data_IF_589283470777
#
_entry.id   IF_589283470777
#
_cell.length_a   1.000
_cell.length_b   1.000
_cell.length_c   1.000
_cell.angle_alpha   90.00
_cell.angle_beta   90.00
_cell.angle_gamma   90.00
#
_symmetry.space_group_name_H-M   'P 1'
#
loop_
_entity.id
_entity.type
_entity.pdbx_description
1 polymer ?
#
# COMPACT_ATOMS: atom_id res chain seq x y z
N UNK A 1 34.67 47.46 -31.52
CA UNK A 1 34.34 46.74 -29.78
C UNK A 1 32.91 46.32 -29.46
N UNK A 2 32.27 45.36 -28.67
CA UNK A 2 30.82 45.35 -27.93
C UNK A 2 30.35 46.65 -27.62
N UNK A 3 29.47 47.19 -27.98
CA UNK A 3 28.80 47.96 -26.81
C UNK A 3 28.18 47.46 -25.37
N UNK A 4 28.36 48.06 -24.47
CA UNK A 4 27.59 47.59 -22.92
C UNK A 4 26.04 47.83 -23.53
N UNK A 5 25.71 48.64 -24.17
CA UNK A 5 24.16 48.61 -24.56
C UNK A 5 23.79 47.46 -25.20
N UNK A 6 24.51 46.88 -26.62
CA UNK A 6 24.06 45.56 -26.56
C UNK A 6 24.09 44.77 -26.04
N UNK A 7 24.99 44.19 -24.91
CA UNK A 7 24.97 43.30 -24.26
C UNK A 7 23.98 42.84 -23.01
N UNK A 8 23.80 44.55 -22.29
CA UNK A 8 22.54 44.44 -21.65
C UNK A 8 20.74 43.92 -22.53
N UNK A 9 20.98 44.54 -23.22
CA UNK A 9 19.93 44.08 -24.49
C UNK A 9 19.53 42.72 -24.28
N UNK A 10 21.09 42.14 -25.10
CA UNK A 10 20.81 40.79 -24.91
C UNK A 10 20.40 39.70 -23.25
N UNK A 11 21.08 40.42 -22.58
CA UNK A 11 20.66 39.61 -21.48
C UNK A 11 19.47 39.87 -20.60
N UNK A 12 18.85 41.54 -20.64
CA UNK A 12 17.14 41.35 -20.96
C UNK A 12 16.37 40.52 -21.86
N UNK A 13 16.15 40.50 -23.03
CA UNK A 13 15.88 39.53 -23.69
C UNK A 13 15.71 38.31 -23.04
N UNK A 14 16.83 37.74 -23.05
CA UNK A 14 17.24 35.94 -22.45
C UNK A 14 16.02 36.07 -21.21
N UNK A 15 15.91 37.25 -20.06
CA UNK A 15 15.47 37.12 -19.21
C UNK A 15 14.30 36.85 -18.98
N UNK A 16 13.29 37.84 -20.04
CA UNK A 16 12.11 38.05 -20.60
C UNK A 16 11.90 36.25 -20.56
N UNK A 17 12.89 35.76 -21.51
CA UNK A 17 12.16 34.07 -22.40
C UNK A 17 12.23 33.42 -21.30
N UNK A 18 13.26 33.38 -20.79
CA UNK A 18 13.63 32.71 -19.09
C UNK A 18 12.24 32.46 -18.08
N UNK A 19 11.83 33.65 -17.86
CA UNK A 19 10.58 34.07 -16.87
C UNK A 19 9.55 33.14 -17.32
N UNK A 20 9.17 33.17 -19.21
CA UNK A 20 8.06 32.93 -19.28
C UNK A 20 7.86 31.07 -20.02
N UNK A 21 9.74 30.55 -19.87
CA UNK A 21 9.91 28.95 -20.26
C UNK A 21 9.55 28.39 -19.16
N UNK A 22 9.89 28.71 -17.65
CA UNK A 22 10.29 27.86 -16.59
C UNK A 22 9.07 27.43 -16.41
N UNK A 23 7.94 27.87 -16.14
CA UNK A 23 6.49 27.69 -15.35
C UNK A 23 5.63 26.85 -16.64
N UNK A 24 6.35 26.97 -17.84
CA UNK A 24 5.76 25.98 -18.55
C UNK A 24 6.79 24.48 -18.78
N UNK A 25 8.11 24.57 -18.11
CA UNK A 25 8.34 23.40 -18.40
C UNK A 25 8.41 22.21 -17.19
N UNK A 26 7.97 23.00 -16.05
CA UNK A 26 7.28 22.38 -14.79
C UNK A 26 6.28 21.57 -14.94
N UNK A 27 5.19 22.24 -15.96
CA UNK A 27 3.89 21.89 -16.34
C UNK A 27 4.46 20.22 -17.03
N UNK A 28 5.06 20.48 -17.72
CA UNK A 28 5.48 19.30 -18.90
C UNK A 28 6.33 18.09 -18.41
N UNK A 29 6.97 18.65 -17.60
CA UNK A 29 8.27 17.64 -16.85
C UNK A 29 6.82 16.97 -15.72
N UNK A 30 6.00 17.59 -14.93
CA UNK A 30 4.88 17.02 -13.99
C UNK A 30 4.05 15.64 -14.84
N UNK A 31 3.50 16.14 -16.31
CA UNK A 31 2.72 15.41 -16.81
C UNK A 31 4.07 14.63 -17.21
N UNK A 32 5.04 14.35 -17.88
CA UNK A 32 5.53 13.92 -18.04
C UNK A 32 6.22 12.50 -17.14
N UNK A 33 6.29 13.09 -15.79
CA UNK A 33 5.76 12.21 -14.93
C UNK A 33 4.86 11.01 -14.55
N UNK A 34 3.40 12.03 -14.15
CA UNK A 34 2.37 11.28 -14.26
C UNK A 34 2.49 10.18 -15.35
N UNK A 35 2.55 10.43 -16.66
CA UNK A 35 2.87 9.19 -17.91
C UNK A 35 3.37 7.99 -17.31
N UNK A 36 4.78 8.12 -16.82
CA UNK A 36 5.94 7.20 -16.57
C UNK A 36 4.93 6.92 -15.25
N UNK A 37 4.13 7.41 -14.37
CA UNK A 37 3.39 6.67 -13.11
C UNK A 37 2.25 6.06 -13.91
N UNK A 38 1.90 6.54 -14.61
CA UNK A 38 0.47 5.54 -15.64
C UNK A 38 1.48 4.33 -16.23
N UNK A 39 2.26 4.56 -16.68
CA UNK A 39 2.92 2.94 -17.65
C UNK A 39 3.54 2.25 -16.50
N UNK A 40 4.08 2.40 -15.41
CA UNK A 40 4.45 1.52 -14.29
C UNK A 40 3.02 1.04 -14.09
N UNK A 41 2.08 1.65 -13.70
CA UNK A 41 0.82 0.78 -13.28
C UNK A 41 0.20 0.39 -14.10
N UNK A 42 0.29 0.12 -15.43
CA UNK A 42 -0.45 -0.50 -16.14
C UNK A 42 0.85 -2.03 -16.14
N UNK A 43 2.09 -1.78 -16.22
CA UNK A 43 3.33 -2.73 -16.11
C UNK A 43 2.91 -4.09 -14.97
N UNK A 44 2.85 -3.23 -14.10
CA UNK A 44 2.29 -4.07 -12.63
C UNK A 44 0.87 -4.79 -13.18
N UNK A 45 0.10 -4.01 -13.50
CA UNK A 45 -1.38 -4.98 -13.47
C UNK A 45 -1.27 -6.23 -14.66
N UNK A 46 -0.19 -5.85 -16.01
CA UNK A 46 0.09 -6.50 -16.74
C UNK A 46 1.15 -8.09 -15.97
N UNK A 47 1.84 -7.41 -15.21
CA UNK A 47 2.94 -8.88 -14.33
C UNK A 47 1.15 -9.45 -13.64
N UNK A 48 0.37 -8.84 -12.68
CA UNK A 48 -0.51 -9.67 -12.05
C UNK A 48 -1.10 -11.14 -12.56
N UNK A 49 -1.29 -10.13 -14.15
CA UNK A 49 -2.55 -11.26 -15.14
C UNK A 49 -1.32 -12.25 -15.70
N UNK A 50 -0.05 -12.24 -15.79
CA UNK A 50 1.08 -13.54 -16.30
C UNK A 50 0.79 -14.34 -14.82
N UNK A 51 1.74 -13.80 -13.98
CA UNK A 51 1.23 -14.15 -12.37
C UNK A 51 0.19 -15.62 -12.34
N UNK A 52 -1.27 -14.57 -12.76
CA UNK A 52 -2.76 -15.36 -12.58
C UNK A 52 -2.45 -16.44 -13.55
N UNK A 53 -2.19 -16.66 -14.71
CA UNK A 53 -2.11 -17.36 -15.69
C UNK A 53 -1.14 -19.02 -15.46
N UNK A 54 -0.47 -18.52 -14.70
CA UNK A 54 0.88 -19.88 -13.84
C UNK A 54 -0.20 -20.02 -12.88
N UNK A 55 -1.33 -19.58 -11.64
CA UNK A 55 -1.55 -19.42 -10.47
C UNK A 55 -3.25 -19.64 -10.64
N UNK A 56 -3.73 -20.59 -11.98
CA UNK A 56 -5.24 -20.71 -11.42
C UNK A 56 -5.78 -19.60 -11.54
N UNK A 57 -6.02 -18.12 -12.05
CA UNK A 57 -6.50 -16.84 -12.06
C UNK A 57 -6.20 -15.91 -10.90
N UNK A 58 -5.23 -16.38 -10.11
CA UNK A 58 -5.22 -16.08 -8.76
C UNK A 58 -4.28 -14.71 -8.78
N UNK A 59 -4.22 -13.69 -7.82
CA UNK A 59 -3.11 -12.78 -7.60
C UNK A 59 -2.46 -13.45 -6.29
N UNK A 60 -0.98 -12.84 -6.13
CA UNK A 60 0.06 -13.31 -5.46
C UNK A 60 -0.73 -12.84 -4.24
N UNK A 61 -1.31 -12.33 -3.56
CA UNK A 61 -1.57 -11.75 -2.13
C UNK A 61 -3.44 -12.90 -1.90
N UNK A 62 -3.67 -13.50 -2.99
CA UNK A 62 -4.45 -14.99 -2.50
C UNK A 62 -4.18 -16.60 -2.14
N UNK A 63 -2.89 -15.92 -2.76
CA UNK A 63 -1.74 -17.33 -2.20
C UNK A 63 -0.61 -17.33 -1.34
N UNK A 64 0.05 -18.46 -0.71
CA UNK A 64 0.47 -18.83 0.07
C UNK A 64 2.13 -18.64 -0.67
N UNK A 65 2.60 -17.90 -0.11
CA UNK A 65 4.39 -17.96 -0.65
C UNK A 65 5.07 -18.83 -0.49
N UNK A 66 5.40 -19.80 -1.52
CA UNK A 66 6.11 -21.12 -0.94
C UNK A 66 7.96 -20.60 -0.84
N UNK A 67 8.24 -19.37 -1.20
CA UNK A 67 9.73 -18.86 -0.55
C UNK A 67 9.73 -18.19 1.14
N UNK A 68 8.33 -18.09 1.56
CA UNK A 68 8.33 -17.25 2.92
C UNK A 68 7.17 -17.89 3.68
N UNK A 69 6.70 -19.25 3.07
CA UNK A 69 5.83 -19.83 4.09
C UNK A 69 4.77 -19.10 4.47
N UNK A 70 4.41 -17.92 3.77
CA UNK A 70 3.16 -16.85 4.68
C UNK A 70 2.44 -16.09 3.79
N UNK A 71 1.23 -15.58 4.09
CA UNK A 71 -0.03 -14.93 3.12
C UNK A 71 1.30 -13.70 2.52
N UNK A 72 0.82 -12.72 1.70
CA UNK A 72 1.41 -11.38 1.61
C UNK A 72 0.62 -10.37 2.66
N UNK A 73 0.94 -9.81 3.57
CA UNK A 73 0.31 -8.78 4.52
C UNK A 73 -0.06 -7.35 4.12
N UNK A 74 0.86 -6.92 2.84
CA UNK A 74 1.42 -5.73 2.50
C UNK A 74 1.16 -5.98 1.06
N UNK A 75 1.54 -4.68 0.22
CA UNK A 75 1.63 -4.67 -1.24
C UNK A 75 3.33 -5.25 -1.54
N UNK A 76 4.12 -4.92 -1.12
CA UNK A 76 5.76 -5.66 -0.72
C UNK A 76 5.86 -6.70 -1.10
N UNK A 77 4.99 -7.39 -0.15
CA UNK A 77 5.21 -8.98 -0.20
C UNK A 77 4.45 -9.35 -1.44
N UNK A 78 3.27 -9.34 -1.67
CA UNK A 78 2.24 -9.65 -2.88
C UNK A 78 2.86 -9.15 -4.43
N UNK A 79 4.04 -8.06 -4.02
CA UNK A 79 4.86 -8.05 -5.28
C UNK A 79 6.18 -8.65 -5.69
N UNK A 80 6.92 -8.45 -4.37
CA UNK A 80 7.72 -9.71 -4.10
C UNK A 80 7.67 -10.91 -4.61
N UNK A 81 6.49 -10.93 -3.93
CA UNK A 81 6.07 -13.08 -4.57
C UNK A 81 6.24 -12.74 -6.39
N UNK A 82 5.93 -11.87 -6.83
CA UNK A 82 5.65 -11.85 -8.58
C UNK A 82 7.45 -11.89 -8.99
N UNK A 83 8.65 -11.37 -7.97
CA UNK A 83 9.64 -11.04 -8.01
C UNK A 83 10.30 -12.82 -8.01
N UNK A 84 10.27 -13.51 -6.61
CA UNK A 84 10.00 -14.76 -6.46
C UNK A 84 10.05 -15.73 -7.56
N UNK A 85 8.68 -15.51 -8.22
CA UNK A 85 7.88 -16.38 -9.29
C UNK A 85 8.82 -15.87 -10.81
N UNK A 86 9.59 -15.16 -10.67
CA UNK A 86 10.18 -15.01 -12.36
C UNK A 86 9.08 -14.38 -13.30
N UNK A 87 8.28 -13.56 -12.64
CA UNK A 87 7.42 -12.88 -13.40
C UNK A 87 7.92 -11.46 -13.67
N UNK A 88 8.17 -10.99 -12.81
CA UNK A 88 9.14 -9.32 -12.98
C UNK A 88 10.60 -9.41 -12.28
N UNK A 89 11.60 -9.11 -13.32
CA UNK A 89 13.05 -9.14 -13.11
C UNK A 89 13.48 -7.75 -12.44
N UNK A 90 12.61 -7.10 -12.54
CA UNK A 90 13.22 -5.57 -12.33
C UNK A 90 12.46 -4.58 -11.22
N UNK A 91 12.69 -4.60 -9.95
CA UNK A 91 11.30 -3.85 -9.41
C UNK A 91 11.09 -2.47 -9.59
N UNK A 92 12.19 -1.95 -10.52
CA UNK A 92 11.26 -0.31 -10.72
C UNK A 92 10.52 -0.14 -11.33
N UNK A 93 9.73 -1.17 -11.50
CA UNK A 93 8.28 -0.55 -11.99
C UNK A 93 7.15 -0.46 -11.07
N UNK A 94 8.04 -0.90 -9.69
CA UNK A 94 7.15 -0.79 -8.73
C UNK A 94 7.29 0.70 -7.86
N UNK A 95 8.41 1.45 -8.46
CA UNK A 95 7.95 2.34 -8.36
C UNK A 95 7.18 4.06 -9.41
N UNK A 96 7.11 4.85 -8.57
CA UNK A 96 6.83 6.39 -9.15
C UNK A 96 7.67 7.17 -9.13
N UNK A 97 8.10 7.99 -10.61
CA UNK A 97 8.65 9.19 -10.32
C UNK A 97 8.90 10.35 -9.47
N UNK A 98 7.79 10.88 -8.82
CA UNK A 98 7.31 11.30 -7.64
C UNK A 98 7.42 11.13 -6.92
N UNK A 99 7.50 9.60 -6.48
CA UNK A 99 6.88 9.43 -5.24
C UNK A 99 7.58 8.03 -4.69
N UNK A 100 7.62 7.23 -3.61
CA UNK A 100 8.78 5.94 -3.55
C UNK A 100 9.20 5.27 -4.63
N UNK A 101 10.67 5.11 -4.94
CA UNK A 101 11.30 4.06 -5.71
C UNK A 101 12.17 3.47 -5.01
N UNK A 102 12.03 2.34 -5.92
CA UNK A 102 13.24 0.79 -5.19
C UNK A 102 14.68 1.28 -5.59
N UNK A 103 15.34 0.65 -5.11
CA UNK A 103 16.66 0.88 -5.04
C UNK A 103 17.51 0.23 -6.14
N UNK A 104 16.87 -0.33 -7.05
CA UNK A 104 17.34 -1.67 -7.82
C UNK A 104 17.89 -2.94 -7.57
N UNK A 105 18.18 -3.10 -6.32
CA UNK A 105 18.90 -4.18 -5.75
C UNK A 105 17.51 -5.44 -5.12
N UNK A 106 17.40 -6.16 -5.99
CA UNK A 106 16.54 -7.40 -5.45
C UNK A 106 16.80 -8.28 -4.33
N UNK A 107 18.97 -8.18 -3.88
CA UNK A 107 18.94 -9.83 -3.89
C UNK A 107 19.44 -10.88 -4.02
N UNK A 108 19.49 -11.86 -3.89
CA UNK A 108 20.13 -13.50 -4.16
C UNK A 108 18.93 -13.86 -4.15
N UNK A 109 18.39 -15.21 -5.04
CA UNK A 109 17.78 -16.32 -4.87
C UNK A 109 17.61 -17.03 -4.17
N UNK A 110 16.51 -17.76 -3.71
CA UNK A 110 15.24 -18.01 -4.22
C UNK A 110 14.52 -16.55 -3.42
N UNK A 111 15.13 -16.46 -2.38
CA UNK A 111 14.17 -15.52 -1.36
C UNK A 111 13.54 -14.18 -1.86
N UNK A 112 15.25 -13.55 -2.79
CA UNK A 112 14.92 -12.20 -3.39
C UNK A 112 14.59 -11.23 -1.90
N UNK A 113 15.30 -11.15 -1.07
CA UNK A 113 15.07 -10.51 0.52
C UNK A 113 15.37 -8.93 0.61
N UNK A 114 16.06 -8.43 -0.50
CA UNK A 114 16.05 -6.97 -0.73
C UNK A 114 15.42 -6.29 -1.84
N UNK A 115 14.60 -7.18 -2.45
CA UNK A 115 13.47 -6.35 -3.15
C UNK A 115 12.78 -5.47 -2.47
N UNK A 116 11.60 -4.68 -2.60
CA UNK A 116 10.78 -3.97 -1.96
C UNK A 116 10.65 -3.56 -0.66
N UNK A 117 11.87 -3.77 0.03
CA UNK A 117 11.77 -2.93 1.10
C UNK A 117 11.41 -1.50 1.86
N UNK A 118 10.81 -1.32 3.00
CA UNK A 118 10.42 -0.40 3.39
C UNK A 118 10.66 0.38 2.48
N UNK A 119 9.70 1.45 2.20
CA UNK A 119 9.59 2.99 0.91
C UNK A 119 10.34 2.69 -0.25
N UNK A 120 10.49 1.67 -0.90
CA UNK A 120 10.61 1.22 -2.07
C UNK A 120 9.55 0.68 -3.11
N UNK A 121 8.03 0.71 -2.56
CA UNK A 121 7.08 0.38 -3.80
C UNK A 121 5.88 1.80 -3.02
N UNK A 122 5.94 2.04 -4.55
CA UNK A 122 4.67 3.21 -4.07
C UNK A 122 2.95 2.38 -4.48
N UNK A 123 3.18 1.71 -4.57
CA UNK A 123 2.01 1.22 -5.07
C UNK A 123 1.00 0.35 -4.15
N UNK A 124 -0.25 0.53 -4.12
CA UNK A 124 -1.30 -0.25 -3.30
C UNK A 124 -1.65 -0.97 -4.09
N UNK A 125 -2.33 -2.46 -3.34
CA UNK A 125 -3.57 -2.95 -4.27
C UNK A 125 -5.02 -3.45 -3.59
N UNK A 126 -5.83 -3.44 -4.37
CA UNK A 126 -7.07 -4.39 -3.51
C UNK A 126 -6.97 -5.90 -3.41
N UNK A 127 -7.16 -5.94 -2.26
CA UNK A 127 -6.64 -7.85 -2.07
C UNK A 127 -7.67 -8.70 -2.13
N UNK A 128 -7.49 -9.60 -2.45
CA UNK A 128 -8.44 -10.76 -2.83
C UNK A 128 -9.04 -10.73 -4.31
N UNK A 129 -8.71 -10.20 -5.03
CA UNK A 129 -9.17 -10.21 -6.82
C UNK A 129 -8.50 -11.29 -7.48
N UNK A 130 -9.10 -11.46 -8.65
CA UNK A 130 -8.32 -12.30 -9.05
C UNK A 130 -8.39 -12.23 -10.90
N UNK A 131 -8.18 -12.51 -11.65
CA UNK A 131 -7.99 -12.10 -13.28
C UNK A 131 -9.64 -11.97 -13.59
N UNK A 132 -10.39 -13.15 -13.08
CA UNK A 132 -11.91 -13.07 -13.72
C UNK A 132 -12.54 -12.58 -12.81
N UNK A 133 -12.00 -11.08 -11.63
CA UNK A 133 -12.80 -9.96 -11.25
C UNK A 133 -13.24 -9.02 -12.20
N UNK A 134 -14.53 -8.48 -11.81
CA UNK A 134 -14.89 -7.20 -12.82
C UNK A 134 -13.68 -6.19 -13.36
N UNK A 135 -14.15 -5.73 -14.90
CA UNK A 135 -12.83 -5.32 -15.47
C UNK A 135 -12.29 -3.77 -14.69
N UNK A 136 -13.70 -3.24 -14.19
CA UNK A 136 -13.91 -1.92 -13.69
C UNK A 136 -13.55 -1.62 -11.93
N UNK A 137 -13.04 -2.94 -11.51
CA UNK A 137 -12.65 -3.12 -10.01
C UNK A 137 -10.68 -2.63 -10.03
N UNK A 138 -11.10 -1.39 -9.41
CA UNK A 138 -9.31 -0.89 -9.26
C UNK A 138 -8.59 -2.11 -8.63
N UNK A 139 -7.10 -2.18 -9.25
CA UNK A 139 -6.71 -3.69 -8.50
C UNK A 139 -5.43 -2.45 -8.11
N UNK A 140 -4.56 -1.57 -8.50
CA UNK A 140 -3.44 -1.19 -8.31
C UNK A 140 -2.98 0.78 -9.04
N UNK A 141 -3.23 0.92 -7.06
CA UNK A 141 -3.47 2.10 -7.54
C UNK A 141 -2.08 3.05 -6.25
N UNK A 142 -1.67 4.13 -6.21
CA UNK A 142 -0.94 5.06 -5.58
C UNK A 142 -1.27 4.76 -3.86
N UNK A 143 -0.70 4.65 -2.96
CA UNK A 143 -0.57 4.27 -1.54
C UNK A 143 -1.22 5.29 -1.18
N UNK A 144 -2.03 4.59 -0.13
CA UNK A 144 -3.22 5.18 0.47
C UNK A 144 -2.75 5.76 1.84
N UNK A 145 -3.33 6.58 2.28
CA UNK A 145 -3.26 7.65 3.90
C UNK A 145 -4.08 6.81 4.77
N UNK A 146 -5.02 6.09 4.10
CA UNK A 146 -5.85 5.44 4.92
C UNK A 146 -6.22 4.20 4.45
N UNK A 147 -6.48 3.06 4.62
CA UNK A 147 -7.19 1.75 4.08
C UNK A 147 -8.51 1.39 4.22
N UNK A 148 -9.08 2.05 4.69
CA UNK A 148 -10.77 1.91 4.35
C UNK A 148 -11.47 1.69 2.71
N UNK A 149 -12.48 1.60 2.63
CA UNK A 149 -13.26 1.35 1.36
C UNK A 149 -14.32 1.99 1.33
N UNK A 150 -14.16 3.42 0.52
CA UNK A 150 -13.19 3.73 -0.70
C UNK A 150 -12.24 4.11 0.25
N UNK A 151 -10.70 4.02 -0.59
CA UNK A 151 -9.39 4.36 0.30
C UNK A 151 -9.25 6.34 -0.09
N UNK A 152 -8.34 7.01 0.88
CA UNK A 152 -8.16 7.79 0.92
C UNK A 152 -6.78 8.57 0.70
N UNK A 153 -6.62 9.51 0.13
CA UNK A 153 -5.32 10.10 0.08
C UNK A 153 -5.33 11.38 0.91
N UNK A 154 -4.24 11.83 1.20
CA UNK A 154 -3.61 13.19 1.96
C UNK A 154 -3.47 13.90 0.78
N UNK A 155 -4.56 14.79 0.36
CA UNK A 155 -4.50 16.35 -0.64
C UNK A 155 -3.25 17.10 -0.14
N UNK A 156 -3.19 17.36 1.17
CA UNK A 156 -2.55 18.63 1.72
C UNK A 156 -0.91 18.04 1.48
N UNK A 157 -0.17 16.69 1.36
CA UNK A 157 1.02 16.67 1.61
C UNK A 157 1.23 16.58 -0.38
N UNK A 158 0.66 17.38 -1.13
CA UNK A 158 0.66 17.32 -2.72
C UNK A 158 2.15 17.46 -3.23
N UNK A 159 3.02 16.34 -3.99
CA UNK A 159 3.82 16.80 -4.39
C UNK A 159 5.04 16.21 -3.02
N UNK A 160 4.83 15.89 -1.70
CA UNK A 160 5.93 15.71 -0.58
C UNK A 160 5.40 14.04 -0.71
N UNK A 161 7.37 13.41 -0.69
CA UNK A 161 7.28 11.97 -0.24
C UNK A 161 6.77 11.91 0.92
N UNK A 162 5.38 11.34 0.88
CA UNK A 162 5.04 10.95 2.07
C UNK A 162 3.95 9.96 2.13
N UNK A 163 3.36 9.13 2.84
CA UNK A 163 2.37 8.17 2.79
C UNK A 163 1.12 8.63 2.29
N UNK A 164 0.54 8.30 1.56
CA UNK A 164 -0.95 8.73 1.05
C UNK A 164 -0.63 10.31 0.45
N UNK A 165 0.50 10.50 -0.47
CA UNK A 165 0.71 11.83 -1.07
C UNK A 165 -0.27 11.45 -2.25
N UNK A 166 -0.31 12.63 -3.21
CA UNK A 166 -1.24 13.48 -4.07
C UNK A 166 0.34 13.87 -5.34
N UNK A 167 -0.28 14.19 -6.37
CA UNK A 167 0.01 14.85 -7.67
C UNK A 167 -0.21 16.40 -6.88
N UNK A 168 0.82 17.50 -7.63
CA UNK A 168 0.18 18.76 -7.45
C UNK A 168 -1.12 18.89 -8.05
N UNK A 169 -2.20 19.59 -7.76
CA UNK A 169 -3.35 19.67 -8.15
C UNK A 169 -4.64 18.07 -7.03
N UNK A 170 -4.07 17.64 -6.01
CA UNK A 170 -4.95 16.35 -5.72
C UNK A 170 -5.59 15.46 -6.51
N UNK A 171 -4.16 14.79 -7.25
CA UNK A 171 -4.46 13.70 -8.60
C UNK A 171 -3.62 12.66 -7.63
N UNK A 172 -4.62 11.47 -8.26
CA UNK A 172 -3.39 10.14 -8.23
C UNK A 172 -3.84 9.05 -9.30
N UNK A 173 -2.78 8.34 -9.52
CA UNK A 173 -3.20 7.37 -10.39
C UNK A 173 -3.72 6.19 -9.56
N UNK A 174 -4.98 5.56 -10.58
CA UNK A 174 -5.62 4.07 -10.35
C UNK A 174 -5.62 3.73 -11.92
N UNK A 175 -5.61 1.95 -11.10
CA UNK A 175 -4.97 0.80 -12.40
C UNK A 175 -6.39 0.26 -12.15
N UNK A 176 -7.10 -0.57 -13.13
CA UNK A 176 -8.00 -1.42 -13.04
C UNK A 176 -7.89 -2.44 -13.41
N UNK A 177 -8.87 -3.69 -13.21
CA UNK A 177 -8.23 -5.10 -13.66
C UNK A 177 -8.19 -5.08 -15.24
N UNK A 178 -9.10 -4.66 -15.91
CA UNK A 178 -9.06 -4.62 -17.00
C UNK A 178 -7.77 -3.95 -17.62
N UNK A 179 -6.89 -3.75 -16.97
CA UNK A 179 -5.59 -3.60 -17.48
C UNK A 179 -5.75 -1.75 -17.86
N UNK A 180 -6.77 -0.82 -17.59
CA UNK A 180 -6.71 0.27 -17.72
C UNK A 180 -5.84 1.01 -16.77
N UNK A 181 -5.36 2.13 -17.48
CA UNK A 181 -4.81 2.96 -15.89
C UNK A 181 -4.90 4.30 -16.29
N UNK A 182 -5.35 5.22 -15.49
CA UNK A 182 -5.71 7.00 -15.65
C UNK A 182 -4.88 7.72 -14.18
N UNK A 183 -5.08 8.99 -14.54
CA UNK A 183 -5.17 10.00 -13.26
C UNK A 183 -6.30 10.38 -13.08
N UNK A 184 -6.83 10.51 -11.92
CA UNK A 184 -7.55 10.80 -11.31
C UNK A 184 -7.82 11.65 -10.54
N UNK A 185 -8.74 12.57 -10.31
CA UNK A 185 -8.83 13.76 -9.60
C UNK A 185 -9.52 13.36 -8.11
N UNK A 186 -9.04 14.24 -6.82
CA UNK A 186 -9.55 13.70 -5.67
C UNK A 186 -10.24 15.09 -5.29
N UNK A 187 -11.64 14.82 -4.59
CA UNK A 187 -12.11 16.14 -3.14
C UNK A 187 -10.88 16.74 -2.24
N UNK A 188 -10.71 17.63 -2.37
CA UNK A 188 -9.42 17.77 -2.03
C UNK A 188 -10.01 18.16 0.05
N UNK A 189 -11.33 18.42 -0.18
CA UNK A 189 -11.62 18.18 1.26
C UNK A 189 -11.55 16.53 2.06
N UNK A 190 -11.88 15.46 1.31
CA UNK A 190 -12.40 14.16 2.25
C UNK A 190 -11.14 13.40 1.80
N UNK A 191 -9.84 13.65 0.61
CA UNK A 191 -9.00 13.00 0.08
C UNK A 191 -9.41 12.18 -0.79
N UNK A 192 -11.05 11.83 -0.82
CA UNK A 192 -11.42 10.51 -1.64
C UNK A 192 -11.52 10.83 -3.11
N UNK A 193 -11.72 9.83 -3.70
CA UNK A 193 -11.76 9.83 -5.69
C UNK A 193 -12.75 10.96 -5.90
N UNK A 194 -13.01 11.76 -6.92
CA UNK A 194 -14.08 12.91 -6.98
C UNK A 194 -15.43 11.58 -7.93
N UNK A 195 -16.27 11.64 -7.50
CA UNK A 195 -17.30 10.53 -8.53
C UNK A 195 -17.10 11.46 -9.70
N UNK A 196 -17.65 10.31 -10.73
CA UNK A 196 -17.90 10.95 -12.45
C UNK A 196 -18.83 11.60 -12.08
N UNK A 197 -19.58 12.49 -13.21
CA UNK A 197 -21.03 12.46 -13.54
C UNK A 197 -21.66 11.48 -14.26
N UNK A 198 -21.08 10.93 -15.08
CA UNK A 198 -21.39 9.88 -15.93
C UNK A 198 -21.61 8.58 -15.01
N UNK A 199 -21.13 8.40 -13.79
CA UNK A 199 -20.97 7.20 -13.04
C UNK A 199 -22.50 7.01 -11.94
N UNK A 200 -23.53 7.97 -11.84
CA UNK A 200 -24.82 7.78 -11.37
C UNK A 200 -24.01 8.38 -9.93
N UNK A 201 -22.91 9.69 -9.84
CA UNK A 201 -22.61 10.52 -8.88
C UNK A 201 -21.94 9.46 -7.61
N UNK A 202 -21.27 7.91 -7.88
CA UNK A 202 -20.75 7.50 -7.72
C UNK A 202 -18.74 7.60 -7.61
N UNK A 203 -17.80 7.20 -6.66
CA UNK A 203 -16.81 7.38 -6.97
C UNK A 203 -16.11 5.69 -7.26
N UNK A 204 -14.95 5.29 -8.34
CA UNK A 204 -14.81 4.63 -9.00
C UNK A 204 -14.63 3.05 -8.02
N UNK A 205 -14.71 3.37 -6.61
CA UNK A 205 -14.25 2.37 -5.25
C UNK A 205 -15.87 1.74 -5.25
N UNK A 206 -16.38 2.65 -4.53
CA UNK A 206 -17.94 2.49 -4.42
C UNK A 206 -18.90 1.71 -5.62
N UNK A 207 -18.84 2.61 -6.75
CA UNK A 207 -18.91 1.81 -8.42
C UNK A 207 -18.60 0.74 -8.74
N UNK A 208 -17.45 0.46 -8.48
CA UNK A 208 -16.88 -0.82 -8.77
C UNK A 208 -17.67 -2.38 -7.68
N UNK A 209 -17.44 -1.82 -6.18
CA UNK A 209 -17.67 -2.86 -5.29
C UNK A 209 -19.29 -2.09 -4.13
N UNK A 210 -20.53 -2.00 -4.74
CA UNK A 210 -21.17 -1.42 -4.45
C UNK A 210 -21.71 -2.15 -2.94
N UNK A 211 -22.02 -1.59 -1.87
CA UNK A 211 -22.29 -1.97 -0.22
C UNK A 211 -21.17 -3.28 0.03
N UNK A 212 -19.73 -3.37 -0.54
CA UNK A 212 -18.97 -4.36 -0.33
C UNK A 212 -17.86 -4.03 0.12
N UNK A 213 -17.09 -3.60 1.07
CA UNK A 213 -15.80 -2.98 0.84
C UNK A 213 -15.03 -3.94 0.99
N UNK A 214 -13.73 -3.37 0.13
CA UNK A 214 -12.42 -4.38 -0.19
C UNK A 214 -11.28 -3.82 0.74
N UNK A 215 -10.53 -4.98 0.92
CA UNK A 215 -9.56 -5.33 1.80
C UNK A 215 -8.59 -4.68 1.02
N UNK A 216 -7.59 -3.32 1.31
CA UNK A 216 -6.38 -3.01 0.63
C UNK A 216 -5.24 -3.35 1.82
N UNK A 217 -4.14 -3.81 0.34
CA UNK A 217 -2.71 -4.57 0.51
C UNK A 217 -2.28 -2.79 0.33
N UNK A 218 -1.53 -2.33 1.44
CA UNK A 218 -0.86 -1.09 1.03
C UNK A 218 0.65 -1.26 0.89
N UNK A 219 1.03 -0.07 0.14
CA UNK A 219 2.47 0.12 0.20
C UNK A 219 3.46 0.03 1.77
N UNK A 220 4.94 -0.98 1.72
CA UNK A 220 5.38 -0.59 3.42
C UNK A 220 6.13 1.18 3.32
N UNK A 221 5.66 1.84 3.73
CA UNK A 221 6.14 3.47 3.93
C UNK A 221 5.96 3.71 5.23
N UNK A 222 6.81 4.53 5.46
CA UNK A 222 7.53 4.69 6.89
C UNK A 222 6.35 5.72 7.34
N UNK A 223 5.84 5.64 8.15
CA UNK A 223 4.59 6.37 8.89
C UNK A 223 3.04 6.06 8.01
N UNK A 224 2.95 5.29 7.29
CA UNK A 224 1.83 4.45 6.31
C UNK A 224 0.78 3.83 7.22
N UNK A 225 -0.18 3.95 6.48
CA UNK A 225 -1.41 2.79 7.77
C UNK A 225 -0.98 1.36 7.28
N UNK A 226 -0.43 0.37 8.31
CA UNK A 226 -0.09 -0.50 7.91
C UNK A 226 -0.94 -1.75 8.21
N UNK A 227 -1.16 -2.85 7.19
CA UNK A 227 -1.92 -3.83 7.43
C UNK A 227 -1.37 -5.21 7.94
N UNK A 228 -1.57 -4.71 10.21
CA UNK A 228 -1.63 -5.35 10.98
C UNK A 228 -2.78 -6.68 10.87
N UNK A 229 -2.68 -7.51 10.22
CA UNK A 229 -3.01 -8.90 9.87
C UNK A 229 -4.11 -9.41 11.02
N UNK A 230 -4.96 -8.47 11.15
CA UNK A 230 -6.08 -8.35 11.72
C UNK A 230 -7.57 -8.19 10.34
N UNK A 231 -8.03 -9.20 10.65
CA UNK A 231 -9.42 -9.12 9.33
C UNK A 231 -10.37 -7.43 9.83
N UNK A 232 -9.94 -6.52 9.48
CA UNK A 232 -11.09 -5.46 10.52
C UNK A 232 -12.44 -5.68 9.73
N UNK A 233 -13.10 -5.46 11.29
CA UNK A 233 -14.24 -5.63 11.12
C UNK A 233 -15.28 -4.24 10.80
N UNK A 234 -16.43 -5.03 9.88
CA UNK A 234 -16.92 -3.67 9.43
C UNK A 234 -17.42 -2.80 10.61
N UNK A 235 -17.11 -1.36 10.03
CA UNK A 235 -17.38 -0.31 10.96
C UNK A 235 -16.72 0.57 11.39
N UNK A 236 -15.09 0.82 11.49
CA UNK A 236 -14.95 1.81 11.63
C UNK A 236 -15.18 3.33 10.90
N UNK A 237 -16.02 3.93 11.92
CA UNK A 237 -16.43 5.26 11.31
C UNK A 237 -15.19 6.51 11.63
N UNK A 238 -14.53 6.52 10.49
CA UNK A 238 -13.35 7.92 10.54
C UNK A 238 -13.82 8.81 10.58
N UNK A 239 -13.41 9.78 11.96
CA UNK A 239 -14.04 11.08 12.21
C UNK A 239 -13.51 11.93 11.18
N UNK A 240 -14.60 12.58 10.57
CA UNK A 240 -14.29 13.44 9.06
C UNK A 240 -13.79 14.50 9.33
N UNK A 241 -13.17 15.13 10.77
CA UNK A 241 -12.46 16.22 11.37
C UNK A 241 -11.01 15.83 11.66
N UNK A 242 -10.66 14.79 11.57
CA UNK A 242 -9.67 14.14 11.80
C UNK A 242 -9.62 12.91 11.48
N UNK A 243 -8.67 13.26 9.99
CA UNK A 243 -8.43 11.75 9.65
C UNK A 243 -7.07 11.63 9.50
N UNK A 244 -6.08 11.78 10.57
CA UNK A 244 -4.86 10.93 11.00
C UNK A 244 -4.82 10.81 12.19
N UNK A 245 -5.99 10.67 12.96
CA UNK A 245 -6.55 10.41 14.60
C UNK A 245 -6.14 8.84 14.82
N UNK A 246 -5.79 8.06 14.20
CA UNK A 246 -5.56 6.39 14.54
C UNK A 246 -3.97 6.09 14.51
N UNK A 247 -3.63 5.85 15.83
CA UNK A 247 -2.23 5.79 16.42
C UNK A 247 -0.99 6.33 16.07
N UNK A 248 -1.07 7.68 16.69
CA UNK A 248 0.40 8.55 17.45
C UNK A 248 0.74 7.72 18.64
N UNK A 249 1.40 6.87 18.28
CA UNK A 249 2.14 5.85 19.44
C UNK A 249 2.50 6.40 20.82
N UNK A 250 2.01 5.52 21.69
CA UNK A 250 2.65 5.65 23.52
C UNK A 250 4.38 6.93 23.59
N UNK A 251 4.48 8.08 23.87
CA UNK A 251 6.03 8.48 24.42
C UNK A 251 6.18 7.24 24.60
N UNK A 252 7.69 7.14 24.21
CA UNK A 252 8.74 6.57 24.96
C UNK A 252 8.77 7.58 26.21
N UNK A 253 9.15 6.65 27.11
CA UNK A 253 9.21 7.39 28.37
C UNK A 253 10.42 7.38 28.95
N UNK A 254 10.91 8.76 29.32
CA UNK A 254 11.71 9.66 29.54
C UNK A 254 12.72 8.83 30.88
N UNK A 255 14.23 8.52 30.55
CA UNK A 255 14.89 8.08 31.72
C UNK A 255 15.34 9.50 32.21
N UNK A 256 15.64 9.02 33.60
CA UNK A 256 16.34 9.55 34.99
C UNK A 256 15.18 10.70 35.54
N UNK A 257 15.34 10.70 37.23
CA UNK A 257 14.48 11.63 37.60
C UNK A 257 14.12 10.84 39.45
N UNK A 258 14.73 10.08 40.08
CA UNK A 258 14.58 9.86 41.13
C UNK A 258 14.19 10.52 42.40
N UNK A 259 13.68 9.79 43.41
CA UNK A 259 13.35 10.64 44.70
C UNK A 259 12.43 9.84 45.68
N UNK A 260 12.55 8.68 46.95
CA UNK A 260 12.74 8.47 47.79
C UNK A 260 11.07 8.07 48.51
N UNK A 261 11.27 6.90 48.83
CA UNK A 261 10.25 7.21 50.25
C UNK A 261 9.26 6.15 50.44
N UNK A 262 9.32 4.43 50.92
CA UNK A 262 8.15 4.46 51.86
C UNK A 262 7.72 2.78 51.72
N UNK A 263 8.47 2.21 52.52
CA UNK A 263 8.13 1.11 53.49
C UNK A 263 7.12 0.19 53.46
N UNK A 264 6.77 -0.72 53.39
CA UNK A 264 5.78 -1.70 53.67
C UNK A 264 5.85 -3.38 53.14
N UNK A 265 6.28 -4.26 53.11
CA UNK A 265 5.77 -5.45 53.78
C UNK A 265 4.71 -5.92 54.46
N UNK A 266 4.54 -7.10 54.66
CA UNK A 266 4.35 -8.20 54.78
C UNK A 266 4.24 -9.54 54.14
N UNK A 267 4.60 -10.49 53.50
CA UNK A 267 4.36 -12.24 53.76
C UNK A 267 2.84 -12.45 54.15
N UNK A 268 2.73 -13.69 53.22
CA UNK A 268 1.26 -14.53 53.35
C UNK A 268 1.10 -15.69 52.26
N UNK A 269 2.00 -16.54 52.30
CA UNK A 269 1.69 -18.26 51.84
C UNK A 269 0.79 -18.23 52.35
N UNK A 270 -0.22 -19.81 52.30
CA UNK A 270 0.52 -21.00 52.14
C UNK A 270 -0.38 -21.76 51.01
N UNK A 271 0.19 -22.85 51.05
CA UNK A 271 0.14 -24.15 50.75
C UNK A 271 -1.11 -24.75 50.92
N UNK A 272 -1.51 -25.85 50.27
CA UNK A 272 -2.24 -26.95 50.24
C UNK A 272 -3.60 -26.98 49.32
N UNK A 273 -2.82 -28.17 48.42
CA UNK A 273 -3.50 -29.45 48.15
C UNK A 273 -4.67 -29.83 47.39
N UNK A 274 -4.91 -31.59 46.90
CA UNK A 274 -5.04 -32.01 45.99
C UNK A 274 -6.20 -32.31 45.38
N UNK A 275 -6.38 -32.89 43.89
CA UNK A 275 -6.83 -33.69 43.29
C UNK A 275 -7.21 -34.91 43.81
N UNK A 276 -8.86 -35.57 43.44
CA UNK A 276 -8.63 -36.96 43.25
C UNK A 276 -9.50 -37.40 42.26
N UNK A 277 -8.92 -37.53 41.19
CA UNK A 277 -9.22 -39.10 40.80
C UNK A 277 -10.21 -39.93 39.76
N UNK A 278 -9.84 -39.86 38.55
CA UNK A 278 -10.37 -40.88 37.70
C UNK A 278 -9.20 -41.82 36.97
N UNK A 279 -9.40 -43.06 37.11
CA UNK A 279 -8.47 -43.69 36.71
C UNK A 279 -9.41 -44.62 35.43
N UNK A 280 -8.57 -45.51 34.72
CA UNK A 280 -8.35 -45.75 33.48
C UNK A 280 -9.36 -46.49 32.79
N UNK A 281 -10.14 -47.21 31.63
CA UNK A 281 -10.46 -48.18 31.12
C UNK A 281 -9.58 -48.63 29.43
N UNK A 282 -9.14 -49.76 30.03
CA UNK A 282 -8.52 -50.24 29.18
C UNK A 282 -9.60 -51.31 28.16
N UNK A 283 -8.78 -52.53 27.53
CA UNK A 283 -8.94 -52.33 26.09
C UNK A 283 -10.07 -53.62 25.42
N UNK A 284 -10.48 -53.86 24.10
CA UNK A 284 -11.61 -55.03 23.78
C UNK A 284 -11.41 -54.69 22.58
N UNK A 285 -10.64 -55.86 21.85
CA UNK A 285 -10.15 -55.93 19.79
C UNK A 285 -10.92 -57.26 20.26
N UNK A 286 -11.06 -58.44 19.45
CA UNK A 286 -11.36 -57.65 17.86
C UNK A 286 -12.33 -58.92 17.13
N UNK A 287 -13.26 -58.69 15.94
CA UNK A 287 -13.51 -59.85 15.37
C UNK A 287 -13.56 -58.90 13.61
N UNK A 288 -12.75 -59.68 12.75
CA UNK A 288 -13.32 -59.86 11.38
C UNK A 288 -14.22 -60.93 11.38
N UNK A 289 -14.72 -61.82 10.53
CA UNK A 289 -14.35 -61.68 8.92
C UNK A 289 -15.40 -62.09 8.10
N UNK A 290 -15.36 -61.61 6.27
CA UNK A 290 -16.05 -62.63 5.63
C UNK A 290 -17.41 -62.16 5.52
N UNK A 291 -17.98 -61.97 3.93
CA UNK A 291 -18.75 -62.73 3.30
C UNK A 291 -19.68 -62.02 2.55
N UNK A 292 -19.03 -61.75 1.06
CA UNK A 292 -20.07 -61.93 -0.36
C UNK A 292 -20.08 -61.10 -1.02
#
# INVERSE_FOLDING_TARGET
GFTLIELLVVITIIAILASLAVPAFNNVQRQGNQMKGVSNCKQIIVALKQFATKNNSQYPDSLQNPYTGGMSLNANDAFRFMIQDGVVSDERIFGCPAGFNPNGSIGVPPAFGDALLNNENHWAMTQGQTDASPGNMPLVFENVASISWPPVWNASVAGQLRPGRTWPGGQIIIGRNDGGAEVVDLNGKTGMVRPKPLGGGLDIFTQASPGQPQNILNAMVMGGPQNNGGTMAPGGVVDPNNPLGGQLGRPLGDPLGGGAGGLGQPLGQPLGQPLPGQAPAAPGAPASPLGN
#
